data_IF_521700982133
#
_entry.id   IF_521700982133
#
_cell.length_a   1.000
_cell.length_b   1.000
_cell.length_c   1.000
_cell.angle_alpha   90.00
_cell.angle_beta   90.00
_cell.angle_gamma   90.00
#
_symmetry.space_group_name_H-M   'P 1'
#
loop_
_entity.id
_entity.type
_entity.pdbx_description
1 polymer ?
#
# COMPACT_ATOMS: atom_id res chain seq x y z
N UNK A 1 -17.29 -8.49 -15.10
CA UNK A 1 -16.32 -7.99 -14.29
C UNK A 1 -16.47 -6.48 -14.39
N UNK A 2 -17.35 -5.92 -13.54
CA UNK A 2 -17.89 -4.40 -13.79
C UNK A 2 -16.73 -3.32 -12.86
N UNK A 3 -17.04 -2.16 -13.91
CA UNK A 3 -15.79 -1.09 -12.98
C UNK A 3 -16.48 0.17 -13.01
N UNK A 4 -16.17 0.55 -11.60
CA UNK A 4 -17.09 1.29 -11.03
C UNK A 4 -16.00 2.90 -10.69
N UNK A 5 -16.81 3.88 -11.12
CA UNK A 5 -15.87 5.43 -10.66
C UNK A 5 -15.98 5.51 -9.42
N UNK A 6 -14.79 5.81 -8.74
CA UNK A 6 -14.92 6.98 -6.93
C UNK A 6 -14.95 7.98 -7.01
N UNK A 7 -14.44 8.26 -8.25
CA UNK A 7 -14.46 10.36 -7.99
C UNK A 7 -15.94 10.75 -7.86
N UNK A 8 -15.99 11.99 -7.18
CA UNK A 8 -17.13 12.41 -6.86
C UNK A 8 -16.76 13.74 -7.08
N UNK A 9 -17.92 14.62 -7.62
CA UNK A 9 -17.92 15.64 -8.43
C UNK A 9 -17.74 17.19 -7.30
N UNK A 10 -18.04 16.44 -6.20
CA UNK A 10 -17.83 17.37 -4.81
C UNK A 10 -16.57 17.51 -4.30
N UNK A 11 -15.65 16.50 -4.90
CA UNK A 11 -14.10 16.68 -4.28
C UNK A 11 -13.78 17.76 -4.82
N UNK A 12 -12.31 18.02 -4.22
CA UNK A 12 -11.66 19.66 -4.74
C UNK A 12 -10.29 18.70 -6.15
N UNK A 13 -10.08 19.63 -6.92
CA UNK A 13 -9.60 18.87 -8.13
C UNK A 13 -7.91 18.81 -7.79
N UNK A 14 -7.44 17.84 -8.34
CA UNK A 14 -6.30 16.64 -7.80
C UNK A 14 -4.90 17.82 -8.69
N UNK A 15 -5.37 18.12 -9.41
CA UNK A 15 -4.34 19.20 -9.97
C UNK A 15 -4.22 20.85 -10.28
N UNK A 16 -2.94 20.90 -9.71
CA UNK A 16 -3.27 22.38 -9.81
C UNK A 16 -1.81 22.96 -11.50
N UNK A 17 -2.59 23.85 -12.47
CA UNK A 17 -1.26 23.97 -13.52
C UNK A 17 -0.90 25.59 -12.65
N UNK A 18 0.48 25.34 -12.13
CA UNK A 18 1.22 26.65 -12.11
C UNK A 18 1.25 27.68 -13.60
N UNK A 19 1.78 26.74 -14.83
CA UNK A 19 1.63 27.52 -16.19
C UNK A 19 0.45 28.76 -16.35
N UNK A 20 -1.07 27.69 -15.91
CA UNK A 20 -1.77 28.01 -16.54
C UNK A 20 -2.95 28.70 -15.61
N UNK A 21 -2.74 28.85 -14.33
CA UNK A 21 -3.09 28.96 -13.33
C UNK A 21 -4.62 28.61 -12.99
N UNK A 22 -4.44 26.94 -13.65
CA UNK A 22 -6.13 26.39 -13.12
C UNK A 22 -5.90 25.06 -12.76
N UNK A 23 -6.76 24.75 -12.46
CA UNK A 23 -7.27 23.27 -11.79
C UNK A 23 -8.08 22.01 -12.49
N UNK A 24 -7.64 21.06 -12.34
CA UNK A 24 -8.51 20.03 -13.40
C UNK A 24 -8.09 19.12 -12.15
N UNK A 25 -9.07 17.77 -12.83
CA UNK A 25 -9.06 16.43 -11.90
C UNK A 25 -8.56 15.16 -12.63
N UNK A 26 -7.56 15.15 -13.71
CA UNK A 26 -6.90 13.91 -14.29
C UNK A 26 -6.83 12.94 -13.29
N UNK A 27 -6.21 12.76 -12.47
CA UNK A 27 -6.31 11.59 -10.98
C UNK A 27 -7.78 10.75 -10.71
N UNK A 28 -7.94 9.88 -11.74
CA UNK A 28 -8.88 8.81 -11.36
C UNK A 28 -8.76 7.70 -10.58
N UNK A 29 -10.10 7.48 -10.05
CA UNK A 29 -9.92 6.12 -9.55
C UNK A 29 -11.10 5.09 -9.64
N UNK A 30 -10.63 3.75 -10.01
CA UNK A 30 -11.81 2.80 -10.34
C UNK A 30 -11.91 1.63 -8.99
N UNK A 31 -13.00 0.97 -8.68
CA UNK A 31 -13.22 -0.06 -8.40
C UNK A 31 -14.10 -1.52 -8.87
N UNK A 32 -13.82 -2.18 -8.45
CA UNK A 32 -14.61 -3.54 -8.64
C UNK A 32 -15.58 -3.63 -8.00
N UNK A 33 -17.16 -4.12 -8.41
CA UNK A 33 -17.99 -4.80 -7.77
C UNK A 33 -17.71 -4.81 -6.17
N UNK A 34 -16.72 -5.85 -5.90
CA UNK A 34 -16.98 -6.54 -4.42
C UNK A 34 -16.00 -5.75 -3.68
N UNK A 35 -15.07 -4.34 -3.68
CA UNK A 35 -14.44 -3.85 -3.32
C UNK A 35 -14.95 -1.97 -3.12
N UNK A 36 -16.10 -2.14 -4.58
CA UNK A 36 -16.37 -0.33 -4.17
C UNK A 36 -17.04 -0.11 -3.11
N UNK A 37 -17.84 -0.83 -2.47
CA UNK A 37 -18.59 -0.26 -1.10
C UNK A 37 -18.02 -0.38 0.07
N UNK A 38 -16.48 -0.90 0.23
CA UNK A 38 -15.74 -0.87 1.34
C UNK A 38 -14.38 -0.17 0.67
N UNK A 39 -14.60 0.53 -0.44
CA UNK A 39 -13.65 1.83 -0.55
C UNK A 39 -13.98 3.15 -0.69
N UNK A 40 -13.15 4.03 0.40
CA UNK A 40 -13.48 5.69 0.44
C UNK A 40 -12.55 6.07 0.23
N UNK A 41 -12.49 7.17 -0.41
CA UNK A 41 -11.83 8.15 -1.40
C UNK A 41 -11.97 9.73 -0.83
N UNK A 42 -10.66 9.77 -0.58
CA UNK A 42 -10.69 11.64 -0.24
C UNK A 42 -9.50 12.29 -0.64
N UNK A 43 -9.51 13.17 -1.60
CA UNK A 43 -8.57 13.89 -1.88
C UNK A 43 -8.21 14.69 -1.07
N UNK A 44 -6.70 14.59 -0.53
CA UNK A 44 -5.94 15.68 0.34
C UNK A 44 -5.17 16.77 -0.20
N UNK A 45 -4.97 17.68 0.87
CA UNK A 45 -4.04 19.01 0.67
C UNK A 45 -3.09 18.48 -0.63
N UNK A 46 -2.54 19.86 -0.75
CA UNK A 46 -1.69 19.90 -1.67
C UNK A 46 -0.75 19.80 -1.06
N UNK A 47 0.44 18.33 -1.48
CA UNK A 47 1.89 18.35 -0.78
C UNK A 47 2.71 19.64 -1.38
N UNK A 48 3.13 20.20 -0.51
CA UNK A 48 4.54 21.37 -1.26
C UNK A 48 5.35 20.63 -2.21
N UNK A 49 5.35 21.16 -3.25
CA UNK A 49 6.27 20.60 -4.05
C UNK A 49 6.33 19.84 -5.35
N UNK A 50 4.46 19.45 -5.17
CA UNK A 50 3.59 18.89 -6.14
C UNK A 50 3.10 19.75 -6.63
N UNK A 51 2.51 19.57 -7.61
CA UNK A 51 1.17 20.21 -8.95
C UNK A 51 0.13 19.47 -8.69
N UNK A 52 0.19 17.92 -7.88
CA UNK A 52 -1.17 17.29 -7.69
C UNK A 52 -1.19 17.25 -5.99
N UNK A 53 -2.69 17.25 -5.96
CA UNK A 53 -2.94 16.42 -4.99
C UNK A 53 -3.38 14.89 -4.19
N UNK A 54 -2.58 14.71 -3.57
CA UNK A 54 -2.70 13.35 -3.36
C UNK A 54 -3.92 12.51 -2.68
N UNK A 55 -4.52 11.49 -3.62
CA UNK A 55 -5.90 10.76 -3.54
C UNK A 55 -5.38 9.73 -2.45
N UNK A 56 -6.24 9.70 -1.51
CA UNK A 56 -6.13 8.80 -0.44
C UNK A 56 -7.28 7.94 -0.38
N UNK A 57 -7.01 6.48 -0.56
CA UNK A 57 -7.71 5.15 -0.66
C UNK A 57 -7.89 4.54 0.36
N UNK A 58 -9.05 4.60 1.15
CA UNK A 58 -8.98 3.73 2.62
C UNK A 58 -10.03 2.67 2.08
N UNK A 59 -9.44 1.15 2.27
CA UNK A 59 -10.36 -0.27 1.83
C UNK A 59 -11.06 -0.44 3.25
N UNK A 60 -11.43 -1.02 4.02
CA UNK A 60 -12.10 -1.05 5.05
C UNK A 60 -12.01 -2.43 4.78
N UNK A 61 -11.03 -3.26 5.39
CA UNK A 61 -10.82 -4.78 5.58
C UNK A 61 -10.95 -5.38 7.08
N UNK A 62 -11.40 -6.46 7.35
CA UNK A 62 -11.76 -6.82 8.77
C UNK A 62 -10.95 -7.54 9.02
N UNK A 63 -9.38 -7.27 8.33
CA UNK A 63 -8.30 -8.54 8.75
C UNK A 63 -6.82 -7.52 9.01
N UNK A 64 -6.92 -8.19 10.56
CA UNK A 64 -5.10 -7.94 10.67
C UNK A 64 -4.03 -8.69 9.95
N UNK A 65 -4.17 -7.70 8.92
CA UNK A 65 -3.20 -8.68 8.04
C UNK A 65 -1.47 -8.61 8.54
N UNK A 66 -1.40 -9.59 9.53
CA UNK A 66 0.02 -9.90 9.81
C UNK A 66 0.91 -10.23 8.81
N UNK A 67 2.16 -9.40 8.78
CA UNK A 67 3.19 -9.31 7.95
C UNK A 67 4.37 -10.60 8.68
N UNK A 68 4.98 -11.12 7.43
CA UNK A 68 6.00 -11.85 8.23
C UNK A 68 7.13 -10.99 8.53
N UNK A 69 7.75 -11.39 9.58
CA UNK A 69 9.01 -10.29 10.25
C UNK A 69 10.73 -11.51 9.76
N UNK A 70 10.50 -11.22 8.41
CA UNK A 70 12.45 -12.62 7.99
C UNK A 70 12.88 -11.82 8.84
N UNK A 71 13.51 -10.37 9.96
CA UNK A 71 14.70 -10.47 10.50
C UNK A 71 14.62 -11.27 11.51
N UNK A 72 13.16 -11.61 12.23
CA UNK A 72 13.17 -12.18 13.58
C UNK A 72 12.91 -13.52 13.02
N UNK A 73 13.60 -14.06 11.88
CA UNK A 73 13.04 -15.89 11.10
C UNK A 73 13.98 -16.74 11.79
N UNK A 74 13.86 -17.31 12.82
CA UNK A 74 14.48 -18.78 13.07
C UNK A 74 14.88 -19.64 11.53
N UNK A 75 15.97 -19.04 10.67
CA UNK A 75 16.40 -20.07 9.45
C UNK A 75 16.84 -21.07 9.39
N UNK A 76 17.29 -21.97 10.39
CA UNK A 76 17.85 -23.42 10.72
C UNK A 76 16.54 -23.94 10.68
N UNK A 77 15.46 -23.21 12.18
CA UNK A 77 14.27 -24.36 11.78
C UNK A 77 13.49 -24.44 10.39
N UNK A 78 13.31 -23.25 9.83
CA UNK A 78 12.63 -22.78 8.76
C UNK A 78 13.24 -23.72 7.85
N UNK A 79 14.43 -24.17 7.29
CA UNK A 79 15.34 -24.98 6.14
C UNK A 79 14.98 -26.26 6.92
N UNK A 80 15.48 -26.90 8.26
CA UNK A 80 15.09 -28.12 8.76
C UNK A 80 13.61 -28.38 8.83
N UNK A 81 12.56 -28.21 8.47
CA UNK A 81 11.26 -28.22 8.39
C UNK A 81 10.93 -28.07 7.00
N UNK A 82 11.59 -27.34 5.68
CA UNK A 82 11.40 -27.19 4.73
C UNK A 82 12.53 -28.61 3.76
N UNK A 83 13.01 -29.10 4.68
CA UNK A 83 14.00 -30.34 4.07
C UNK A 83 12.83 -31.82 4.39
N UNK A 84 12.74 -31.47 5.57
CA UNK A 84 11.57 -32.96 5.97
C UNK A 84 10.64 -33.05 5.47
N UNK A 85 9.57 -31.65 5.45
CA UNK A 85 8.32 -31.34 4.56
C UNK A 85 8.46 -32.41 2.87
N UNK A 86 10.02 -31.59 2.37
CA UNK A 86 9.78 -32.02 1.07
C UNK A 86 10.27 -33.07 0.35
N UNK A 87 10.98 -34.23 1.67
CA UNK A 87 11.32 -35.60 1.13
C UNK A 87 9.99 -36.22 0.72
N UNK A 88 8.54 -36.55 0.62
CA UNK A 88 7.40 -37.15 -0.06
C UNK A 88 7.07 -36.34 -1.26
N UNK A 89 7.82 -35.20 -1.54
CA UNK A 89 7.79 -34.50 -3.28
C UNK A 89 8.60 -35.42 -3.82
N UNK A 90 7.85 -36.25 -4.93
CA UNK A 90 8.14 -36.77 -6.14
C UNK A 90 8.06 -36.20 -7.08
N UNK A 91 9.26 -35.66 -7.71
CA UNK A 91 9.22 -34.84 -8.97
C UNK A 91 8.85 -35.73 -10.44
N UNK A 92 9.27 -37.01 -10.02
CA UNK A 92 9.61 -38.05 -11.72
C UNK A 92 8.06 -38.31 -12.23
N UNK A 93 7.77 -37.92 -13.39
CA UNK A 93 6.52 -37.92 -13.90
C UNK A 93 5.55 -36.91 -13.75
N UNK A 94 5.72 -35.83 -12.79
CA UNK A 94 4.23 -35.00 -12.46
C UNK A 94 4.88 -33.62 -13.84
N UNK A 95 3.55 -33.63 -13.84
CA UNK A 95 3.50 -32.12 -14.40
C UNK A 95 3.63 -30.88 -13.74
N UNK A 96 4.26 -30.01 -14.50
CA UNK A 96 4.53 -28.68 -13.46
C UNK A 96 3.82 -28.12 -12.69
N UNK A 97 2.68 -27.72 -12.92
CA UNK A 97 2.00 -26.82 -12.20
C UNK A 97 1.16 -27.36 -10.47
N UNK A 98 0.80 -28.80 -10.71
CA UNK A 98 0.99 -29.83 -9.65
C UNK A 98 2.10 -29.73 -8.58
N UNK A 99 3.29 -30.04 -9.37
CA UNK A 99 4.49 -29.92 -8.62
C UNK A 99 4.84 -28.74 -8.56
N UNK A 100 4.87 -27.89 -9.01
CA UNK A 100 4.91 -26.01 -8.01
C UNK A 100 4.08 -26.15 -6.89
N UNK A 101 2.89 -26.26 -7.24
CA UNK A 101 2.14 -26.26 -6.21
C UNK A 101 2.30 -27.21 -4.82
N UNK A 102 2.93 -28.45 -4.82
CA UNK A 102 2.87 -29.18 -4.03
C UNK A 102 4.43 -28.54 -3.25
N UNK A 103 5.46 -28.05 -4.06
CA UNK A 103 6.78 -27.04 -3.17
C UNK A 103 6.20 -25.76 -2.89
N UNK A 104 5.45 -25.30 -3.05
CA UNK A 104 4.37 -23.71 -2.53
C UNK A 104 3.64 -24.22 -0.96
N UNK A 105 2.84 -25.45 -0.91
CA UNK A 105 2.37 -25.51 0.12
C UNK A 105 3.50 -26.01 1.36
N UNK A 106 4.73 -26.59 1.06
CA UNK A 106 5.59 -26.88 2.09
C UNK A 106 6.21 -25.90 2.77
N UNK A 107 6.46 -24.90 1.63
CA UNK A 107 7.32 -23.59 1.83
C UNK A 107 6.33 -22.58 2.55
N UNK A 108 5.03 -22.68 2.33
CA UNK A 108 4.20 -21.98 3.32
C UNK A 108 3.89 -22.55 4.52
N UNK A 109 4.20 -23.81 4.67
CA UNK A 109 3.67 -24.27 6.18
C UNK A 109 4.60 -24.62 6.68
N UNK A 110 6.05 -24.43 6.10
CA UNK A 110 7.63 -24.18 6.73
C UNK A 110 7.44 -22.77 7.33
N UNK A 111 7.00 -21.93 6.47
CA UNK A 111 7.02 -20.39 7.13
C UNK A 111 6.24 -19.97 7.77
N UNK A 112 4.80 -20.81 8.11
CA UNK A 112 4.03 -20.45 9.00
C UNK A 112 4.19 -20.45 10.27
N UNK A 113 5.37 -21.61 10.40
CA UNK A 113 5.87 -22.40 11.76
C UNK A 113 7.44 -21.55 12.66
N UNK A 114 8.27 -21.28 11.19
CA UNK A 114 8.97 -20.59 11.47
C UNK A 114 9.59 -19.20 11.58
N UNK A 115 8.93 -18.49 10.53
CA UNK A 115 8.44 -16.60 10.46
C UNK A 115 7.55 -16.40 11.41
N UNK A 116 8.00 -15.65 12.50
CA UNK A 116 6.90 -14.45 13.35
C UNK A 116 6.08 -14.44 12.32
N UNK A 117 4.85 -13.71 12.72
CA UNK A 117 4.08 -13.20 11.88
C UNK A 117 3.79 -11.57 13.06
N UNK A 118 3.97 -10.58 12.66
CA UNK A 118 3.10 -8.99 13.56
C UNK A 118 2.62 -8.06 12.60
N UNK A 119 2.02 -7.52 13.28
CA UNK A 119 1.73 -6.06 12.91
C UNK A 119 2.23 -5.01 13.70
N UNK A 120 3.31 -4.37 12.75
CA UNK A 120 3.60 -2.71 13.85
C UNK A 120 2.78 -1.87 13.23
N UNK A 121 2.08 -1.24 14.51
CA UNK A 121 1.40 -0.46 14.49
C UNK A 121 2.64 1.25 14.75
N UNK A 122 2.18 1.77 13.44
CA UNK A 122 2.47 3.03 13.15
C UNK A 122 4.23 2.96 13.12
N UNK A 123 4.65 2.35 12.47
CA UNK A 123 6.08 2.29 12.06
C UNK A 123 6.07 4.01 11.16
N UNK A 124 6.52 5.05 11.52
CA UNK A 124 6.73 6.53 10.88
C UNK A 124 8.74 5.92 10.66
N UNK A 125 9.70 5.14 9.99
CA UNK A 125 10.89 5.29 9.78
C UNK A 125 11.44 6.68 8.73
N UNK A 126 12.68 6.93 10.11
CA UNK A 126 12.71 8.30 9.80
C UNK A 126 12.76 9.70 10.08
N UNK A 127 11.20 9.54 10.27
CA UNK A 127 10.39 10.66 10.45
C UNK A 127 11.17 11.37 11.91
N UNK A 128 11.19 12.51 12.00
CA UNK A 128 11.69 12.82 13.08
C UNK A 128 10.74 14.24 13.52
N UNK A 129 11.02 14.73 14.86
CA UNK A 129 10.22 16.13 15.28
C UNK A 129 10.61 17.11 14.45
N UNK A 130 11.28 17.18 14.03
CA UNK A 130 12.04 18.42 13.55
C UNK A 130 10.99 18.31 12.34
N UNK A 131 11.17 17.14 11.17
CA UNK A 131 10.87 16.68 9.73
C UNK A 131 9.40 17.00 10.03
N UNK A 132 8.73 16.88 11.05
CA UNK A 132 7.04 17.34 11.48
C UNK A 132 7.15 18.66 11.14
N UNK A 133 8.08 19.58 12.03
CA UNK A 133 7.94 20.95 12.38
C UNK A 133 7.74 21.62 10.55
N UNK A 134 9.32 20.96 10.41
CA UNK A 134 9.53 22.00 9.00
C UNK A 134 8.61 21.59 7.59
N UNK A 135 8.24 20.07 7.64
CA UNK A 135 6.34 19.58 6.94
C UNK A 135 5.27 20.85 7.64
N UNK A 136 5.33 21.16 8.73
CA UNK A 136 4.41 22.21 9.06
C UNK A 136 4.41 23.14 8.73
N UNK A 137 5.47 23.99 8.50
CA UNK A 137 5.99 25.69 8.27
C UNK A 137 5.77 25.65 6.50
N UNK A 138 6.60 24.34 5.95
CA UNK A 138 5.66 24.37 4.58
C UNK A 138 4.75 24.34 3.91
N UNK A 139 3.75 23.41 4.30
CA UNK A 139 2.48 23.84 4.38
C UNK A 139 1.64 25.03 4.77
N UNK A 140 1.83 25.80 5.94
CA UNK A 140 1.51 26.51 6.12
C UNK A 140 2.10 27.46 4.95
N UNK A 141 3.27 28.18 4.68
CA UNK A 141 3.29 29.13 3.52
C UNK A 141 2.42 28.64 2.12
N UNK A 142 2.87 27.53 1.26
CA UNK A 142 2.30 27.41 0.00
C UNK A 142 0.45 27.39 0.41
N UNK A 143 -0.25 26.90 1.41
CA UNK A 143 -1.52 27.52 1.82
C UNK A 143 -1.84 28.93 1.31
N UNK A 144 -0.70 29.65 1.82
CA UNK A 144 -1.10 31.17 1.72
C UNK A 144 -0.61 31.67 0.16
N UNK A 145 0.68 30.55 -0.21
CA UNK A 145 0.37 31.25 -1.69
C UNK A 145 -0.59 30.69 -2.75
N UNK A 146 -1.44 29.39 -2.66
CA UNK A 146 -2.31 28.93 -2.87
C UNK A 146 -3.84 30.14 -2.80
N UNK A 147 -3.93 30.51 -1.95
CA UNK A 147 -4.90 31.73 -1.43
C UNK A 147 -4.89 33.16 -2.04
N UNK A 148 -3.68 33.63 -2.22
CA UNK A 148 -3.05 34.81 -2.65
C UNK A 148 -1.80 34.55 -3.49
N UNK A 149 -2.20 34.20 -4.90
CA UNK A 149 -0.85 33.98 -5.66
C UNK A 149 -0.93 35.57 -6.08
N UNK A 150 1.06 36.00 -6.04
CA UNK A 150 1.26 37.05 -6.00
C UNK A 150 1.69 37.26 -7.92
N UNK A 151 1.39 37.59 -8.29
CA UNK A 151 1.43 38.34 -9.65
C UNK A 151 2.78 38.73 -9.41
#
# INVERSE_FOLDING_TARGET
MSLFLLNSPEDPPTFYSRSLMATSTPDLVFATEDIVFKTTRQVMDQLEGSDHRPVLLGVEMNTTRTRWNYKKTNWDHFTSLTDELAVPINARGKKTNPLAKAITEVIIKSAKKAVPRGASKNYRRYWTEELEELENEVNVAGKEVEENPVV
#
